data_IF_885793207331
#
_entry.id   IF_885793207331
#
_cell.length_a   1.000
_cell.length_b   1.000
_cell.length_c   1.000
_cell.angle_alpha   90.00
_cell.angle_beta   90.00
_cell.angle_gamma   90.00
#
_symmetry.space_group_name_H-M   'P 1'
#
loop_
_entity.id
_entity.type
_entity.pdbx_description
1 polymer ?
#
# COMPACT_ATOMS: atom_id res chain seq x y z
N UNK A 1 3.76 -14.22 14.65
CA UNK A 1 3.11 -13.24 13.68
C UNK A 1 2.77 -13.57 11.90
N UNK A 2 3.40 -14.16 11.42
CA UNK A 2 3.49 -14.65 10.08
C UNK A 2 1.98 -15.33 10.29
N UNK A 3 1.90 -16.73 11.16
CA UNK A 3 0.77 -17.50 11.53
C UNK A 3 -0.41 -16.80 11.19
N UNK A 4 -0.60 -15.58 11.27
CA UNK A 4 -2.36 -14.83 11.90
C UNK A 4 -2.38 -14.09 10.38
N UNK A 5 -2.12 -14.58 8.85
CA UNK A 5 -2.19 -13.96 8.20
C UNK A 5 -3.60 -13.51 7.68
N UNK A 6 -4.57 -14.72 8.04
CA UNK A 6 -5.86 -14.59 7.71
C UNK A 6 -6.87 -13.98 8.47
N UNK A 7 -6.11 -13.01 9.32
CA UNK A 7 -6.76 -11.82 10.19
C UNK A 7 -6.84 -12.01 11.70
N UNK A 8 -6.48 -13.71 12.00
CA UNK A 8 -6.63 -13.72 13.18
C UNK A 8 -5.22 -14.44 13.91
N UNK A 9 -4.90 -13.22 15.17
CA UNK A 9 -3.72 -13.45 15.84
C UNK A 9 -3.79 -15.27 16.33
N UNK A 10 -2.76 -15.84 16.28
CA UNK A 10 -2.44 -17.43 16.86
C UNK A 10 -1.89 -17.30 18.08
N UNK A 11 -2.53 -18.12 19.14
CA UNK A 11 -2.38 -17.52 20.74
C UNK A 11 -0.49 -18.41 20.70
N UNK A 12 0.02 -17.21 21.46
CA UNK A 12 1.30 -17.37 21.69
C UNK A 12 1.30 -18.28 23.02
N UNK A 13 1.81 -19.71 22.71
CA UNK A 13 2.14 -20.60 23.87
C UNK A 13 0.82 -21.93 23.39
N UNK A 14 0.28 -22.04 22.14
CA UNK A 14 0.00 -23.52 22.13
C UNK A 14 0.64 -23.74 20.90
N UNK A 15 1.86 -24.44 20.82
CA UNK A 15 2.54 -25.40 19.81
C UNK A 15 1.56 -26.59 19.91
N UNK A 16 -0.06 -26.38 19.51
CA UNK A 16 -0.75 -27.56 19.65
C UNK A 16 -1.23 -27.66 18.22
N UNK A 17 -0.19 -28.49 17.59
CA UNK A 17 -0.65 -28.84 16.74
C UNK A 17 -1.75 -28.72 15.90
N UNK A 18 -1.87 -27.94 14.64
CA UNK A 18 -2.99 -28.20 13.51
C UNK A 18 -2.04 -29.06 12.22
N UNK A 19 -1.92 -29.93 12.28
CA UNK A 19 -1.60 -30.32 10.78
C UNK A 19 -2.14 -32.12 10.83
N UNK A 20 -2.93 -32.55 10.21
CA UNK A 20 -2.98 -33.82 9.86
C UNK A 20 -2.10 -34.26 8.54
N UNK A 21 -0.87 -33.96 8.57
CA UNK A 21 0.07 -34.54 7.76
C UNK A 21 1.24 -35.71 7.99
N UNK A 22 1.71 -36.25 6.96
CA UNK A 22 2.83 -37.20 7.00
C UNK A 22 4.23 -36.69 7.33
N UNK A 23 4.66 -37.39 8.46
CA UNK A 23 6.07 -37.36 8.42
C UNK A 23 7.13 -36.26 8.00
N UNK A 24 7.01 -36.80 6.37
CA UNK A 24 7.42 -35.85 5.30
C UNK A 24 7.40 -34.58 4.69
N UNK A 25 5.99 -34.60 5.00
CA UNK A 25 5.45 -32.96 4.86
C UNK A 25 6.31 -32.29 6.10
N UNK A 26 6.86 -32.74 7.19
CA UNK A 26 7.39 -31.95 8.06
C UNK A 26 8.84 -31.69 7.47
N UNK A 27 9.38 -32.87 6.97
CA UNK A 27 10.92 -32.61 6.72
C UNK A 27 10.92 -31.55 5.82
N UNK A 28 10.24 -31.80 4.44
CA UNK A 28 10.02 -31.41 3.25
C UNK A 28 10.09 -29.39 3.63
N UNK A 29 9.13 -29.27 4.30
CA UNK A 29 8.61 -27.97 5.18
C UNK A 29 9.59 -27.23 5.28
N UNK A 30 10.42 -28.11 6.60
CA UNK A 30 11.86 -27.40 7.13
C UNK A 30 12.72 -27.21 6.63
N UNK A 31 13.46 -28.33 5.27
CA UNK A 31 14.30 -27.89 4.27
C UNK A 31 13.85 -26.49 3.41
N UNK A 32 12.82 -26.34 2.59
CA UNK A 32 12.30 -25.44 2.10
C UNK A 32 12.25 -23.70 3.48
N UNK A 33 11.84 -24.22 4.69
CA UNK A 33 11.91 -23.08 5.28
C UNK A 33 13.76 -22.23 5.50
N UNK A 34 14.59 -23.78 5.85
CA UNK A 34 16.10 -23.25 5.49
C UNK A 34 16.52 -22.71 4.64
N UNK A 35 16.19 -23.34 3.06
CA UNK A 35 16.66 -22.99 1.94
C UNK A 35 16.53 -21.31 1.54
N UNK A 36 14.87 -21.13 1.73
CA UNK A 36 14.33 -19.22 1.47
C UNK A 36 14.81 -18.40 3.00
N UNK A 37 14.86 -19.37 4.14
CA UNK A 37 16.12 -18.03 5.10
C UNK A 37 17.61 -18.18 4.78
N UNK A 38 18.14 -18.89 3.90
CA UNK A 38 19.32 -18.94 3.45
C UNK A 38 19.64 -18.13 2.22
N UNK A 39 18.30 -17.55 1.51
CA UNK A 39 18.21 -16.64 0.24
C UNK A 39 18.08 -15.29 1.21
N UNK A 40 16.96 -15.16 1.88
CA UNK A 40 16.50 -13.79 2.72
C UNK A 40 17.62 -13.23 3.17
N UNK A 41 18.33 -13.91 4.26
CA UNK A 41 19.42 -14.07 4.88
C UNK A 41 18.96 -12.16 6.36
N UNK A 42 18.08 -12.39 6.99
CA UNK A 42 17.62 -11.47 7.63
C UNK A 42 18.53 -11.10 8.78
N UNK A 43 18.86 -10.07 8.24
CA UNK A 43 20.22 -9.70 9.31
C UNK A 43 19.13 -9.27 10.47
N UNK A 44 19.97 -9.73 11.80
CA UNK A 44 18.70 -9.17 13.16
C UNK A 44 19.96 -8.52 13.60
N UNK A 45 19.65 -7.48 14.07
CA UNK A 45 20.71 -6.46 15.31
C UNK A 45 20.89 -7.28 16.13
N UNK A 46 22.00 -6.87 16.76
CA UNK A 46 22.59 -7.78 18.26
C UNK A 46 21.71 -7.63 19.08
N UNK A 47 20.56 -6.07 19.52
CA UNK A 47 19.47 -5.76 20.40
C UNK A 47 18.92 -6.77 20.26
N UNK A 48 18.51 -7.80 19.28
CA UNK A 48 17.49 -8.49 18.98
C UNK A 48 16.82 -9.16 20.01
N UNK A 49 17.82 -9.49 21.29
CA UNK A 49 17.23 -10.05 22.90
C UNK A 49 16.59 -9.07 24.15
N UNK A 50 17.42 -7.94 23.65
CA UNK A 50 16.87 -6.54 24.77
C UNK A 50 15.31 -6.69 24.38
N UNK A 51 15.30 -6.83 25.92
CA UNK A 51 13.61 -6.53 26.28
C UNK A 51 13.48 -5.39 25.86
N UNK A 52 14.19 -4.10 25.41
CA UNK A 52 13.58 -2.47 25.03
C UNK A 52 13.31 -2.62 23.51
N UNK A 53 14.43 -3.35 22.74
CA UNK A 53 14.13 -3.22 21.32
C UNK A 53 12.70 -4.45 21.11
N UNK A 54 12.56 -5.34 21.64
CA UNK A 54 11.47 -6.28 21.40
C UNK A 54 10.14 -5.54 21.74
N UNK A 55 10.41 -4.33 22.89
CA UNK A 55 8.95 -3.50 22.82
C UNK A 55 8.59 -2.60 21.65
N UNK A 56 9.58 -2.39 20.99
CA UNK A 56 9.73 -1.57 19.77
C UNK A 56 9.42 -2.19 18.36
N UNK A 57 10.49 -3.18 18.47
CA UNK A 57 9.67 -4.20 17.37
C UNK A 57 8.22 -4.86 17.31
N UNK A 58 7.91 -5.54 18.34
CA UNK A 58 6.52 -5.78 18.48
C UNK A 58 5.33 -4.52 18.16
N UNK A 59 5.72 -3.03 17.78
CA UNK A 59 4.86 -2.18 17.00
C UNK A 59 5.12 -2.56 15.57
N UNK A 60 6.26 -2.48 15.16
CA UNK A 60 6.90 -3.18 13.30
C UNK A 60 6.46 -4.48 13.26
N UNK A 61 5.35 -5.22 13.92
CA UNK A 61 4.81 -6.80 13.90
C UNK A 61 3.82 -6.35 13.22
N UNK A 62 2.66 -5.68 13.02
CA UNK A 62 1.71 -5.28 12.89
C UNK A 62 1.90 -4.81 11.01
N UNK A 63 3.04 -3.92 10.84
CA UNK A 63 3.26 -3.69 9.35
C UNK A 63 3.78 -5.05 8.90
N UNK A 64 4.77 -6.02 9.73
CA UNK A 64 5.17 -6.92 8.78
C UNK A 64 4.06 -8.68 8.65
N UNK A 65 3.22 -8.44 9.61
CA UNK A 65 1.93 -8.94 9.28
C UNK A 65 1.25 -8.00 8.18
N UNK A 66 0.87 -7.56 7.78
CA UNK A 66 0.18 -6.40 6.42
C UNK A 66 1.03 -7.04 5.20
N UNK A 67 2.46 -6.61 5.58
CA UNK A 67 3.48 -6.64 4.28
C UNK A 67 3.06 -8.36 3.89
N UNK A 68 3.02 -9.45 4.86
CA UNK A 68 2.60 -10.92 5.02
C UNK A 68 1.66 -11.41 4.22
N UNK A 69 0.48 -10.48 4.60
CA UNK A 69 -0.74 -10.81 4.06
C UNK A 69 -1.01 -10.36 2.80
N UNK A 70 -0.24 -9.00 2.51
CA UNK A 70 -0.34 -8.75 0.76
C UNK A 70 0.68 -9.72 -0.13
N UNK A 71 1.75 -9.70 0.32
CA UNK A 71 2.67 -10.76 -0.54
C UNK A 71 1.63 -12.24 -0.64
N UNK A 72 1.20 -13.13 0.05
CA UNK A 72 0.45 -14.23 0.64
C UNK A 72 -0.91 -13.86 -0.93
N UNK A 73 -1.47 -12.99 -0.67
CA UNK A 73 -2.70 -12.50 -1.71
C UNK A 73 -2.07 -12.49 -3.17
N UNK A 74 -0.96 -11.99 -3.37
CA UNK A 74 -0.60 -11.62 -4.59
C UNK A 74 0.13 -12.94 -4.88
N UNK A 75 0.92 -13.62 -4.01
CA UNK A 75 1.05 -15.31 -4.55
C UNK A 75 -0.18 -16.63 -4.79
N UNK A 76 -0.72 -15.85 -3.98
CA UNK A 76 -2.67 -16.62 -4.49
C UNK A 76 -2.81 -16.40 -5.90
N UNK A 77 -2.75 -15.78 -6.61
CA UNK A 77 -3.07 -15.48 -8.19
C UNK A 77 -2.95 -16.38 -8.85
N UNK A 78 -3.12 -17.60 -9.06
CA UNK A 78 -2.86 -18.30 -10.03
C UNK A 78 -2.44 -18.36 -11.60
N UNK A 79 -3.51 -17.19 -12.25
CA UNK A 79 -3.21 -16.71 -13.30
C UNK A 79 -1.74 -16.32 -13.25
N UNK A 80 -0.89 -15.55 -11.92
CA UNK A 80 0.48 -14.65 -12.02
C UNK A 80 1.15 -16.42 -11.78
N UNK A 81 0.75 -17.05 -10.82
CA UNK A 81 1.76 -18.35 -10.31
C UNK A 81 1.15 -19.58 -10.37
N UNK A 82 1.09 -20.10 -11.83
CA UNK A 82 0.48 -21.17 -11.77
C UNK A 82 1.07 -22.92 -11.02
N UNK A 83 0.63 -23.60 -10.50
CA UNK A 83 0.68 -24.76 -9.77
C UNK A 83 2.19 -25.75 -10.25
N UNK A 84 3.09 -25.78 -9.69
CA UNK A 84 4.19 -27.01 -10.28
C UNK A 84 3.93 -27.56 -9.59
N UNK A 85 3.54 -29.33 -10.33
CA UNK A 85 3.51 -31.08 -10.12
C UNK A 85 4.98 -31.42 -10.41
N UNK A 86 6.05 -30.84 -11.55
CA UNK A 86 7.59 -31.21 -11.30
C UNK A 86 8.06 -30.82 -10.49
N UNK A 87 8.82 -31.44 -10.00
CA UNK A 87 9.87 -31.47 -8.75
C UNK A 87 11.05 -30.75 -9.27
N UNK A 88 11.62 -29.55 -9.12
CA UNK A 88 12.61 -28.60 -9.75
C UNK A 88 13.58 -28.21 -8.82
N UNK A 89 14.64 -27.36 -9.14
CA UNK A 89 15.44 -26.88 -7.80
C UNK A 89 15.13 -25.92 -7.26
N UNK A 90 14.58 -25.51 -6.32
CA UNK A 90 14.25 -24.56 -5.81
C UNK A 90 15.13 -23.18 -6.17
N UNK A 91 16.37 -22.87 -5.63
CA UNK A 91 16.96 -21.68 -6.56
C UNK A 91 16.59 -21.12 -8.34
N UNK A 92 16.25 -22.62 -8.89
CA UNK A 92 16.07 -22.22 -10.41
C UNK A 92 14.48 -21.62 -10.38
N UNK A 93 13.63 -22.54 -9.78
CA UNK A 93 12.45 -21.72 -9.71
C UNK A 93 12.24 -20.54 -8.95
N UNK A 94 12.71 -20.29 -7.82
CA UNK A 94 13.07 -18.64 -7.88
C UNK A 94 13.56 -17.71 -8.77
N UNK A 95 14.61 -17.97 -8.91
CA UNK A 95 15.07 -17.08 -9.99
C UNK A 95 14.44 -17.15 -11.40
N UNK A 96 14.00 -18.22 -11.67
CA UNK A 96 13.63 -17.90 -13.66
C UNK A 96 12.06 -17.36 -13.30
N UNK A 97 11.31 -17.72 -12.50
CA UNK A 97 9.68 -17.98 -12.49
C UNK A 97 9.26 -16.76 -11.32
N UNK A 98 9.64 -17.17 -10.20
CA UNK A 98 8.91 -16.65 -9.12
C UNK A 98 9.11 -14.73 -9.50
N UNK A 99 10.33 -14.50 -9.40
CA UNK A 99 10.98 -13.20 -9.05
C UNK A 99 10.25 -12.38 -10.36
N UNK A 100 10.83 -12.85 -11.63
CA UNK A 100 10.22 -11.89 -12.99
C UNK A 100 8.51 -11.77 -12.69
N UNK A 101 7.65 -12.92 -12.06
CA UNK A 101 6.18 -12.86 -11.83
C UNK A 101 6.14 -12.37 -10.95
N UNK A 102 6.74 -12.06 -10.00
CA UNK A 102 6.43 -11.58 -9.07
C UNK A 102 6.74 -9.51 -9.31
N UNK A 103 7.55 -9.61 -9.98
CA UNK A 103 7.61 -7.97 -10.76
C UNK A 103 6.99 -7.80 -11.89
N UNK A 104 6.53 -8.53 -12.50
CA UNK A 104 5.48 -7.94 -13.75
C UNK A 104 4.18 -7.67 -12.74
N UNK A 105 3.48 -8.49 -12.11
CA UNK A 105 2.44 -8.93 -10.98
C UNK A 105 2.18 -7.02 -10.47
N UNK A 106 3.67 -6.79 -9.79
CA UNK A 106 4.15 -5.96 -9.13
C UNK A 106 3.80 -4.05 -10.21
N UNK A 107 4.03 -4.53 -11.45
CA UNK A 107 4.35 -3.71 -12.67
C UNK A 107 2.08 -3.55 -13.18
N UNK A 108 1.77 -4.47 -12.93
CA UNK A 108 0.37 -4.44 -13.28
C UNK A 108 -0.40 -4.04 -12.58
N UNK A 109 -0.37 -3.78 -11.75
CA UNK A 109 -0.79 -3.29 -10.24
C UNK A 109 -0.10 -1.93 -9.58
N UNK A 110 0.66 -1.80 -10.38
CA UNK A 110 0.72 0.04 -9.97
C UNK A 110 2.15 0.32 -9.44
N UNK A 111 2.55 -0.84 -8.69
CA UNK A 111 3.73 -0.86 -7.80
C UNK A 111 5.25 -0.79 -8.48
N UNK A 112 5.08 -0.33 -9.77
CA UNK A 112 6.21 -0.03 -9.96
C UNK A 112 7.28 1.21 -10.11
N UNK A 113 7.54 1.81 -11.06
CA UNK A 113 8.08 2.90 -10.28
C UNK A 113 7.15 4.43 -10.10
N UNK A 114 7.48 5.00 -8.75
CA UNK A 114 6.43 6.10 -8.31
C UNK A 114 6.03 7.02 -9.43
N UNK A 115 5.20 7.58 -9.38
CA UNK A 115 4.95 9.00 -10.95
C UNK A 115 5.97 9.77 -10.40
N UNK A 116 6.30 10.45 -11.20
CA UNK A 116 6.90 12.14 -10.73
C UNK A 116 6.04 13.00 -11.04
N UNK A 117 5.95 13.59 -9.57
CA UNK A 117 5.20 14.82 -9.24
C UNK A 117 5.46 16.06 -9.98
N UNK A 118 4.56 16.48 -10.86
CA UNK A 118 4.39 17.94 -11.19
C UNK A 118 4.68 18.99 -10.17
N UNK A 119 5.25 20.25 -10.78
CA UNK A 119 5.07 21.58 -10.21
C UNK A 119 3.64 21.96 -9.94
N UNK A 120 3.26 22.74 -8.48
CA UNK A 120 1.97 23.05 -8.71
C UNK A 120 1.84 24.35 -9.10
N UNK A 121 1.09 24.82 -9.83
CA UNK A 121 1.20 25.97 -11.16
C UNK A 121 0.07 27.36 -10.16
N UNK A 122 -0.35 26.92 -8.74
CA UNK A 122 -1.49 27.83 -8.21
C UNK A 122 -2.52 27.59 -8.28
N UNK A 123 -3.76 27.96 -7.52
CA UNK A 123 -5.05 27.71 -7.28
C UNK A 123 -6.13 27.98 -8.50
N UNK A 124 -5.43 29.15 -9.11
CA UNK A 124 -6.11 29.79 -10.39
C UNK A 124 -5.69 29.07 -11.32
N UNK A 125 -4.66 28.84 -11.46
CA UNK A 125 -4.20 27.80 -12.82
C UNK A 125 -4.77 26.47 -13.22
N UNK A 126 -4.79 25.89 -11.50
CA UNK A 126 -4.88 24.58 -11.25
C UNK A 126 -6.61 24.59 -11.29
N UNK A 127 -7.42 24.93 -10.67
CA UNK A 127 -8.95 24.74 -10.57
C UNK A 127 -9.64 25.91 -11.49
N UNK A 128 -9.21 26.89 -12.23
CA UNK A 128 -9.97 27.76 -13.20
C UNK A 128 -10.49 28.86 -11.99
N UNK A 129 -10.64 29.17 -10.95
CA UNK A 129 -11.06 30.56 -10.37
C UNK A 129 -10.10 31.07 -9.17
N UNK A 130 -10.47 32.34 -8.29
CA UNK A 130 -9.92 32.92 -7.55
C UNK A 130 -9.91 32.28 -6.24
N UNK A 131 -8.57 31.86 -6.05
CA UNK A 131 -8.26 31.17 -4.14
C UNK A 131 -9.02 32.01 -3.02
N UNK A 132 -9.83 31.47 -2.55
CA UNK A 132 -10.16 31.73 -1.28
C UNK A 132 -9.37 31.94 -0.36
N UNK A 133 -9.31 33.13 0.94
CA UNK A 133 -8.32 33.03 2.01
C UNK A 133 -7.90 31.36 2.28
N UNK A 134 -8.37 30.35 2.30
CA UNK A 134 -8.06 29.39 2.95
C UNK A 134 -7.33 28.50 2.12
N UNK A 135 -7.92 28.62 0.27
CA UNK A 135 -7.01 28.56 -0.44
C UNK A 135 -5.61 29.01 -0.77
N UNK A 136 -5.70 30.47 -0.56
CA UNK A 136 -4.67 30.99 -0.86
C UNK A 136 -3.28 30.55 0.34
N UNK A 137 -3.89 30.44 1.64
CA UNK A 137 -3.15 30.12 2.85
C UNK A 137 -2.71 28.64 3.17
N UNK A 138 -3.41 27.87 1.77
CA UNK A 138 -2.58 26.11 1.96
C UNK A 138 -1.81 26.53 0.62
N UNK A 139 -1.98 27.62 -0.59
CA UNK A 139 -0.90 27.60 -1.92
C UNK A 139 0.35 27.99 -1.33
N UNK A 140 0.34 29.04 -0.14
CA UNK A 140 1.33 30.01 0.19
C UNK A 140 2.11 29.58 1.89
N UNK A 141 1.73 28.19 2.20
CA UNK A 141 2.29 27.67 3.23
C UNK A 141 3.87 27.21 3.09
N UNK A 142 4.35 27.43 4.28
CA UNK A 142 5.94 27.08 3.78
C UNK A 142 5.72 25.88 4.78
N UNK A 143 6.56 24.69 4.21
CA UNK A 143 6.69 23.59 4.66
C UNK A 143 7.66 24.07 6.45
N UNK A 144 7.28 22.79 7.01
CA UNK A 144 8.23 22.27 7.96
C UNK A 144 8.79 20.61 7.85
N UNK A 145 9.62 20.55 8.47
CA UNK A 145 10.36 19.05 8.32
C UNK A 145 9.90 18.47 9.24
N UNK A 146 9.19 16.89 8.90
CA UNK A 146 9.02 15.79 9.32
C UNK A 146 7.32 16.28 8.99
N UNK A 147 6.37 14.68 9.87
CA UNK A 147 5.14 14.14 9.76
C UNK A 147 4.66 15.70 10.12
N UNK A 148 3.61 16.12 9.47
CA UNK A 148 2.93 17.31 9.54
C UNK A 148 1.19 17.26 9.74
N UNK A 149 0.40 17.49 10.89
CA UNK A 149 -1.26 17.24 10.44
C UNK A 149 -1.90 18.92 10.41
N UNK A 150 -2.41 18.90 9.19
CA UNK A 150 -3.22 19.73 8.79
C UNK A 150 -5.04 19.81 9.03
N UNK A 151 -5.40 20.82 10.38
CA UNK A 151 -6.42 20.42 10.65
C UNK A 151 -7.08 22.36 9.73
N UNK A 152 -8.14 21.89 8.60
CA UNK A 152 -8.83 23.30 8.07
C UNK A 152 -10.31 22.92 8.51
N UNK A 153 -10.83 24.38 8.93
CA UNK A 153 -11.49 24.93 9.60
C UNK A 153 -12.44 25.68 9.13
N UNK A 154 -13.43 25.99 8.87
CA UNK A 154 -14.03 27.00 7.32
C UNK A 154 -15.47 26.58 7.81
N UNK A 155 -16.48 27.43 7.15
CA UNK A 155 -17.73 27.30 6.75
C UNK A 155 -18.03 26.63 5.50
N UNK A 156 -19.06 26.03 5.41
CA UNK A 156 -19.61 25.20 4.13
C UNK A 156 -19.02 25.68 2.56
N UNK A 157 -18.87 24.98 1.75
CA UNK A 157 -18.54 25.98 0.43
C UNK A 157 -17.44 26.84 0.69
N UNK A 158 -16.90 27.30 1.45
CA UNK A 158 -15.38 28.06 1.33
C UNK A 158 -14.30 26.96 0.75
N UNK A 159 -14.65 26.38 0.03
CA UNK A 159 -12.98 25.51 -0.48
C UNK A 159 -12.17 24.48 -0.06
N UNK A 160 -13.06 23.74 1.06
CA UNK A 160 -11.64 23.19 1.94
C UNK A 160 -11.31 21.92 1.23
N UNK A 161 -12.17 21.56 0.34
CA UNK A 161 -11.54 20.25 -0.22
C UNK A 161 -10.71 20.71 -1.26
N UNK A 162 -10.64 21.96 -2.19
CA UNK A 162 -9.58 22.73 -2.93
C UNK A 162 -8.23 23.38 -2.36
N UNK A 163 -8.64 23.21 -0.64
CA UNK A 163 -7.29 23.87 -0.38
C UNK A 163 -7.01 22.34 0.40
N UNK A 164 -7.45 21.30 1.17
CA UNK A 164 -6.91 20.21 1.25
C UNK A 164 -5.97 19.32 -0.20
N UNK A 165 -6.31 19.53 -1.41
CA UNK A 165 -6.00 18.98 -2.97
C UNK A 165 -4.58 20.11 -2.72
N UNK A 166 -5.00 21.24 -2.61
CA UNK A 166 -3.83 22.06 -2.93
C UNK A 166 -2.36 21.81 -2.07
N UNK A 167 -2.61 21.47 -0.94
CA UNK A 167 -1.48 21.24 -0.08
C UNK A 167 -1.21 19.42 -0.16
N UNK A 168 -1.87 18.59 -0.81
CA UNK A 168 -1.76 17.43 -1.33
C UNK A 168 -0.82 17.12 -2.43
N UNK A 169 -0.92 18.69 -3.32
CA UNK A 169 -0.08 18.32 -5.04
C UNK A 169 0.94 19.16 -4.20
N UNK A 170 0.92 20.59 -3.48
CA UNK A 170 2.58 20.32 -2.65
C UNK A 170 3.29 19.71 -2.01
N UNK A 171 2.43 18.68 -0.93
CA UNK A 171 3.17 17.67 -0.40
C UNK A 171 4.00 16.66 -1.50
N UNK A 172 2.91 16.24 -2.65
CA UNK A 172 3.99 15.65 -3.54
C UNK A 172 5.12 16.33 -4.24
N UNK A 173 5.11 17.70 -4.92
CA UNK A 173 6.15 18.24 -5.37
C UNK A 173 6.95 18.76 -4.15
N UNK A 174 7.36 18.79 -3.25
CA UNK A 174 8.43 19.02 -1.96
C UNK A 174 8.66 17.44 -1.71
N UNK A 175 8.30 16.26 -2.17
CA UNK A 175 8.78 14.88 -1.66
C UNK A 175 8.32 14.78 -0.11
N UNK A 176 7.37 15.32 0.45
CA UNK A 176 7.46 15.00 1.38
C UNK A 176 6.15 13.92 1.76
N UNK A 177 5.34 13.65 0.69
CA UNK A 177 4.20 12.50 -0.28
C UNK A 177 4.87 11.81 -0.82
N UNK A 178 4.41 10.05 -0.98
CA UNK A 178 4.72 9.82 -2.35
C UNK A 178 3.48 8.93 -2.77
N UNK A 179 2.31 8.90 -1.73
CA UNK A 179 0.87 8.93 -2.14
C UNK A 179 -0.17 9.41 -1.33
N UNK A 180 -1.64 9.20 -1.78
CA UNK A 180 -2.67 10.07 -1.28
C UNK A 180 -3.64 9.10 -0.66
N UNK A 181 -4.60 9.05 0.38
CA UNK A 181 -5.64 8.46 0.85
C UNK A 181 -6.71 9.41 0.78
N UNK A 182 -7.79 9.76 0.37
CA UNK A 182 -9.21 9.96 1.07
C UNK A 182 -9.86 9.44 1.59
N UNK A 183 -9.96 9.89 2.78
CA UNK A 183 -11.00 9.28 3.81
C UNK A 183 -12.05 9.96 3.83
N UNK A 184 -13.30 9.35 3.32
CA UNK A 184 -14.72 9.77 3.17
C UNK A 184 -15.36 9.25 4.26
N UNK A 185 -16.52 9.95 5.15
CA UNK A 185 -17.38 9.79 5.90
C UNK A 185 -18.39 8.87 5.39
N UNK A 186 -18.83 8.89 4.39
CA UNK A 186 -20.10 7.39 3.36
C UNK A 186 -19.81 7.37 1.60
N UNK A 187 -20.41 6.27 1.27
CA UNK A 187 -20.04 5.88 0.19
C UNK A 187 -20.92 7.01 -0.53
N UNK A 188 -22.36 7.70 0.05
CA UNK A 188 -22.86 8.67 -1.51
C UNK A 188 -21.66 10.09 -1.05
N UNK A 189 -21.19 10.29 0.01
CA UNK A 189 -20.01 11.46 -0.67
C UNK A 189 -19.01 10.83 -1.40
N UNK A 190 -18.46 9.41 -1.47
CA UNK A 190 -17.41 9.33 -2.17
C UNK A 190 -17.71 9.07 -3.51
N UNK A 191 -18.71 9.32 -4.32
CA UNK A 191 -19.06 9.11 -5.68
C UNK A 191 -18.74 10.58 -6.59
N UNK A 192 -19.14 11.35 -5.73
CA UNK A 192 -19.38 13.04 -5.72
C UNK A 192 -17.64 13.64 -5.60
N UNK A 193 -17.07 13.23 -3.95
CA UNK A 193 -15.73 13.34 -4.04
C UNK A 193 -14.86 12.91 -4.84
N UNK A 194 -14.74 11.49 -5.31
CA UNK A 194 -14.22 10.72 -6.61
C UNK A 194 -14.54 11.45 -7.29
N UNK A 195 -15.32 11.91 -8.52
CA UNK A 195 -15.26 12.26 -9.39
C UNK A 195 -14.35 13.71 -9.47
N UNK A 196 -14.56 14.57 -8.32
CA UNK A 196 -13.65 15.58 -8.40
C UNK A 196 -12.22 15.70 -8.17
N UNK A 197 -11.97 14.45 -7.20
CA UNK A 197 -10.31 14.07 -7.48
C UNK A 197 -10.07 13.50 -8.49
N UNK A 198 -10.56 12.80 -9.23
CA UNK A 198 -10.53 11.81 -10.17
C UNK A 198 -10.17 13.06 -11.86
N UNK A 199 -10.84 13.97 -11.48
CA UNK A 199 -10.47 14.73 -12.77
C UNK A 199 -9.20 15.60 -12.83
N UNK A 200 -8.70 15.51 -11.24
CA UNK A 200 -7.57 16.49 -10.81
C UNK A 200 -5.87 16.01 -10.48
N UNK A 201 -6.70 14.60 -10.05
CA UNK A 201 -5.19 13.59 -10.02
C UNK A 201 -4.26 13.79 -10.70
N UNK A 202 -4.98 13.19 -11.60
CA UNK A 202 -3.78 13.30 -13.36
C UNK A 202 -2.93 14.19 -13.36
N UNK A 203 -3.55 15.24 -12.70
CA UNK A 203 -2.42 16.62 -13.01
C UNK A 203 -0.96 16.89 -11.62
N UNK A 204 -1.16 16.10 -10.97
CA UNK A 204 -0.73 15.90 -9.83
C UNK A 204 0.90 15.26 -10.31
N UNK A 205 0.68 14.63 -11.38
CA UNK A 205 2.78 13.87 -11.89
C UNK A 205 2.20 14.39 -13.49
N UNK A 206 3.90 14.82 -13.73
CA UNK A 206 4.42 14.55 -15.01
C UNK A 206 3.86 14.01 -15.98
N UNK A 207 3.34 14.23 -17.10
CA UNK A 207 3.21 13.51 -18.56
C UNK A 207 1.73 12.68 -18.37
N UNK A 208 1.89 11.42 -19.30
CA UNK A 208 0.62 10.49 -18.93
C UNK A 208 1.23 9.19 -17.71
N UNK A 209 1.78 9.88 -16.95
CA UNK A 209 2.05 9.00 -15.58
C UNK A 209 1.41 9.41 -14.76
N UNK A 210 -0.15 8.42 -14.73
CA UNK A 210 -1.05 8.11 -13.97
C UNK A 210 -0.91 7.33 -13.33
N UNK A 211 -0.63 7.30 -11.43
CA UNK A 211 -0.43 6.08 -10.50
C UNK A 211 -1.78 5.60 -11.36
N UNK A 212 -1.90 4.15 -11.16
CA UNK A 212 -3.10 3.16 -11.09
C UNK A 212 -3.52 3.41 -9.76
N UNK A 213 -5.45 3.87 -10.16
CA UNK A 213 -6.44 3.25 -9.06
C UNK A 213 -6.45 1.86 -8.45
N UNK A 214 -5.38 1.61 -7.75
CA UNK A 214 -5.59 -0.09 -7.35
C UNK A 214 -6.27 -0.56 -6.62
N UNK A 215 -7.43 -1.71 -7.48
CA UNK A 215 -8.11 -2.45 -7.23
C UNK A 215 -7.91 -3.22 -6.65
N UNK A 216 -7.45 -3.55 -5.43
CA UNK A 216 -6.77 -4.98 -4.65
C UNK A 216 -7.89 -5.98 -5.21
N UNK A 217 -7.76 -7.38 -4.83
CA UNK A 217 -8.44 -8.87 -4.93
C UNK A 217 -9.57 -8.64 -4.12
N UNK A 218 -9.77 -7.80 -3.01
CA UNK A 218 -10.94 -7.99 -2.37
C UNK A 218 -10.95 -6.51 -1.31
N UNK A 219 -10.32 -5.26 -1.80
CA UNK A 219 -11.06 -3.88 -1.75
C UNK A 219 -10.94 -2.63 -2.74
N UNK A 220 -12.14 -2.65 -2.86
CA UNK A 220 -12.23 -1.38 -3.63
C UNK A 220 -11.98 -0.11 -3.95
N UNK A 221 -10.69 0.31 -4.36
CA UNK A 221 -10.81 1.52 -4.12
C UNK A 221 -10.27 2.25 -5.69
N UNK A 222 -11.79 2.84 -5.67
CA UNK A 222 -11.85 3.13 -6.78
C UNK A 222 -12.53 2.69 -8.24
N UNK A 223 -13.36 2.90 -8.13
CA UNK A 223 -14.99 3.09 -9.14
C UNK A 223 -15.38 1.89 -10.18
N UNK A 224 -16.88 1.85 -9.83
CA UNK A 224 -18.13 1.06 -10.76
C UNK A 224 -17.39 -0.04 -11.59
N UNK A 225 -19.03 -1.09 -10.87
CA UNK A 225 -19.85 -1.48 -11.55
C UNK A 225 -20.74 -2.68 -10.92
N UNK A 226 -22.20 -2.07 -10.55
CA UNK A 226 -23.12 -3.21 -10.33
C UNK A 226 -23.10 -4.28 -10.91
N UNK A 227 -23.64 -5.30 -9.88
CA UNK A 227 -24.33 -6.62 -10.50
C UNK A 227 -25.48 -7.10 -9.64
N UNK A 228 -26.71 -6.45 -9.58
CA UNK A 228 -28.14 -7.00 -9.58
C UNK A 228 -28.43 -6.97 -8.09
N UNK A 229 -29.36 -6.25 -7.43
CA UNK A 229 -30.62 -6.42 -7.36
C UNK A 229 -31.67 -7.67 -8.22
N UNK A 230 -32.84 -8.50 -7.29
CA UNK A 230 -33.76 -8.14 -5.92
C UNK A 230 -32.82 -8.95 -4.88
#
# INVERSE_FOLDING_TARGET
MAFGHHGKPVDAGSNKRPSPGFPEDRQAAWEYTCEVASWLRPQWPEQAQDKGWCKHFKKLTWHLAGFAVLADCLGSDQSVFPYQATPQALDDYWQSKALPQAERALEKLGFGKPPTPSSFPGVRSFFGFDPTPLQQWAQDLTWQPGPQLFVLEDVTGAGKTEAAMTLVHRLLENGQAQGVYFGLPTMATSNAMYERVANTYRRWYDGEQVPQSGAGPRGRVISNRALFSP
#
